data_IF_990767607978
#
_entry.id   IF_990767607978
#
_cell.length_a   1.000
_cell.length_b   1.000
_cell.length_c   1.000
_cell.angle_alpha   90.00
_cell.angle_beta   90.00
_cell.angle_gamma   90.00
#
_symmetry.space_group_name_H-M   'P 1'
#
loop_
_entity.id
_entity.type
_entity.pdbx_description
1 polymer ?
#
# COMPACT_ATOMS: atom_id res chain seq x y z
N UNK A 1 -44.16 8.52 1.90
CA UNK A 1 -44.06 7.96 3.08
C UNK A 1 -43.14 9.22 3.75
N UNK A 2 -43.88 9.58 4.57
CA UNK A 2 -44.46 9.07 5.67
C UNK A 2 -44.06 8.73 6.73
N UNK A 3 -44.62 9.20 7.80
CA UNK A 3 -44.03 8.72 9.52
C UNK A 3 -43.74 10.16 10.14
N UNK A 4 -43.70 11.30 10.88
CA UNK A 4 -45.07 11.25 11.56
C UNK A 4 -44.26 10.73 13.21
N UNK A 5 -43.88 11.72 14.08
CA UNK A 5 -44.56 11.92 15.43
C UNK A 5 -43.18 13.12 16.18
N UNK A 6 -43.99 14.55 16.35
CA UNK A 6 -45.46 14.84 16.49
C UNK A 6 -45.80 14.25 18.25
N UNK A 7 -45.20 14.71 19.34
CA UNK A 7 -45.97 15.81 20.61
C UNK A 7 -44.76 16.27 21.59
N UNK A 8 -45.14 17.32 22.58
CA UNK A 8 -46.43 18.01 23.35
C UNK A 8 -46.24 19.20 23.34
N UNK A 9 -47.67 19.86 23.32
CA UNK A 9 -48.12 20.72 24.00
C UNK A 9 -47.28 22.23 24.42
N UNK A 10 -47.30 23.46 24.43
CA UNK A 10 -48.26 24.53 24.48
C UNK A 10 -48.85 24.57 25.86
N UNK A 11 -49.42 25.96 26.30
CA UNK A 11 -49.64 27.28 25.79
C UNK A 11 -49.96 28.10 26.83
N UNK A 12 -50.37 29.88 26.21
CA UNK A 12 -50.99 30.60 26.62
C UNK A 12 -50.19 31.39 27.70
N UNK A 13 -49.86 32.99 27.19
CA UNK A 13 -51.46 33.78 26.85
C UNK A 13 -50.02 34.92 26.11
N UNK A 14 -50.79 35.74 24.81
CA UNK A 14 -52.34 36.53 24.82
C UNK A 14 -52.16 37.85 24.77
N UNK A 15 -53.24 38.51 23.75
CA UNK A 15 -53.29 39.90 23.35
C UNK A 15 -52.48 40.65 22.48
N UNK A 16 -53.17 40.32 20.93
CA UNK A 16 -53.77 41.59 20.30
C UNK A 16 -52.78 43.03 19.99
N UNK A 17 -51.90 43.11 18.85
CA UNK A 17 -52.67 43.70 17.43
C UNK A 17 -52.12 45.06 17.34
N UNK A 18 -52.16 45.90 16.38
CA UNK A 18 -52.03 45.29 14.69
C UNK A 18 -51.03 46.11 14.20
N UNK A 19 -51.17 46.22 12.86
CA UNK A 19 -50.58 46.70 11.92
C UNK A 19 -50.08 48.53 12.03
N UNK A 20 -48.97 48.62 11.68
CA UNK A 20 -48.77 50.28 10.46
C UNK A 20 -47.80 51.32 11.00
N UNK A 21 -47.31 51.26 10.68
CA UNK A 21 -47.02 53.16 10.64
C UNK A 21 -46.38 53.69 11.61
N UNK A 22 -44.93 54.58 11.04
CA UNK A 22 -44.37 55.59 10.80
C UNK A 22 -43.99 56.36 12.44
N UNK A 23 -43.04 56.20 12.99
CA UNK A 23 -42.02 57.37 13.66
C UNK A 23 -40.57 57.03 14.37
N UNK A 24 -39.86 56.80 13.86
CA UNK A 24 -38.48 57.56 14.21
C UNK A 24 -38.14 56.60 14.99
N UNK A 25 -36.97 55.71 15.26
CA UNK A 25 -35.40 55.94 15.83
C UNK A 25 -34.55 55.07 14.39
N UNK A 26 -34.35 55.95 13.54
CA UNK A 26 -32.91 56.39 13.11
C UNK A 26 -31.99 56.95 14.30
N UNK A 27 -30.56 56.61 14.52
CA UNK A 27 -29.66 57.26 15.27
C UNK A 27 -29.26 56.38 16.53
N UNK A 28 -28.35 55.01 16.87
CA UNK A 28 -28.10 54.94 17.73
C UNK A 28 -26.51 54.53 17.01
N UNK A 29 -26.03 55.56 16.39
CA UNK A 29 -25.04 56.67 17.21
C UNK A 29 -24.09 55.77 17.92
N UNK A 30 -23.07 55.20 16.93
CA UNK A 30 -21.63 55.38 16.97
C UNK A 30 -20.98 56.04 18.46
N UNK A 31 -21.16 55.38 19.68
CA UNK A 31 -20.01 55.22 20.94
C UNK A 31 -19.96 53.87 21.37
N UNK A 32 -19.47 52.58 20.28
CA UNK A 32 -18.81 51.59 20.52
C UNK A 32 -17.70 51.39 20.01
N UNK A 33 -17.02 52.50 19.16
CA UNK A 33 -16.13 53.30 18.96
C UNK A 33 -14.89 52.23 18.81
N UNK A 34 -14.27 52.34 20.48
CA UNK A 34 -13.32 52.24 21.17
C UNK A 34 -12.39 50.94 22.04
N UNK A 35 -14.16 50.64 22.55
CA UNK A 35 -14.14 49.06 22.98
C UNK A 35 -13.90 48.15 21.96
N UNK A 36 -15.24 48.18 20.89
CA UNK A 36 -15.03 47.41 20.25
C UNK A 36 -13.85 47.35 19.17
N UNK A 37 -13.47 48.16 18.97
CA UNK A 37 -11.89 48.21 18.23
C UNK A 37 -10.77 47.89 18.64
N UNK A 38 -10.82 47.90 20.00
CA UNK A 38 -9.85 46.82 20.97
C UNK A 38 -10.02 45.67 21.03
N UNK A 39 -11.20 45.47 21.32
CA UNK A 39 -11.77 43.70 20.67
C UNK A 39 -10.99 43.73 19.29
N UNK A 40 -11.57 43.83 18.35
CA UNK A 40 -11.05 43.64 16.96
C UNK A 40 -10.02 43.69 16.67
N UNK A 41 -8.97 44.26 16.85
CA UNK A 41 -7.59 44.37 17.53
C UNK A 41 -6.95 43.22 18.18
N UNK A 42 -7.65 42.87 19.14
CA UNK A 42 -7.11 41.64 19.69
C UNK A 42 -7.25 40.65 18.97
N UNK A 43 -8.80 40.31 18.38
CA UNK A 43 -9.00 39.22 17.39
C UNK A 43 -8.31 38.88 16.64
N UNK A 44 -7.75 40.24 15.98
CA UNK A 44 -6.76 40.43 14.79
C UNK A 44 -5.38 39.65 14.97
N UNK A 45 -4.96 40.19 16.61
CA UNK A 45 -3.43 39.79 16.63
C UNK A 45 -3.70 38.09 16.73
N UNK A 46 -4.50 37.80 17.54
CA UNK A 46 -4.87 36.47 17.65
C UNK A 46 -4.79 35.05 16.31
N UNK A 47 -5.78 35.53 15.59
CA UNK A 47 -5.91 35.04 14.56
C UNK A 47 -4.93 35.40 13.30
N UNK A 48 -3.82 36.25 13.66
CA UNK A 48 -3.21 36.34 12.86
C UNK A 48 -1.42 35.84 12.97
N UNK A 49 -1.38 35.24 14.77
CA UNK A 49 -0.75 34.15 15.05
C UNK A 49 -0.96 33.28 15.15
N UNK A 50 -1.83 32.80 14.89
CA UNK A 50 -2.93 31.35 14.95
C UNK A 50 -2.32 30.86 13.56
N UNK A 51 -2.76 31.62 12.26
CA UNK A 51 -1.76 31.83 10.88
C UNK A 51 -1.01 31.49 10.82
N UNK A 52 0.18 32.33 11.23
CA UNK A 52 1.69 32.16 10.85
C UNK A 52 2.21 31.02 11.78
N UNK A 53 1.49 30.37 12.99
CA UNK A 53 1.86 29.30 13.36
C UNK A 53 1.65 28.28 12.73
N UNK A 54 0.32 27.86 11.83
CA UNK A 54 0.23 26.81 10.74
C UNK A 54 0.78 26.86 9.82
N UNK A 55 1.01 27.76 9.23
CA UNK A 55 2.27 27.81 8.12
C UNK A 55 3.72 27.47 8.72
N UNK A 56 3.99 27.72 10.01
CA UNK A 56 5.21 27.44 10.43
C UNK A 56 5.26 26.03 10.45
N UNK A 57 4.40 25.78 11.35
CA UNK A 57 4.18 24.48 11.62
C UNK A 57 4.39 23.63 10.35
N UNK A 58 3.77 23.76 9.17
CA UNK A 58 3.38 22.92 7.68
C UNK A 58 4.85 23.18 7.27
N UNK A 59 5.32 24.09 7.14
CA UNK A 59 6.50 24.28 6.79
C UNK A 59 8.08 23.67 7.28
N UNK A 60 7.97 23.38 8.85
CA UNK A 60 8.86 22.58 9.13
C UNK A 60 8.42 21.34 9.47
N UNK A 61 7.75 20.83 9.02
CA UNK A 61 7.57 19.52 9.48
C UNK A 61 8.18 18.51 8.25
N UNK A 62 8.30 19.17 7.66
CA UNK A 62 9.36 18.40 6.31
C UNK A 62 10.50 18.11 6.50
N UNK A 63 11.60 18.83 7.31
CA UNK A 63 12.81 18.77 7.67
C UNK A 63 13.21 18.08 8.94
N UNK A 64 12.09 18.27 9.73
CA UNK A 64 11.79 17.63 10.85
C UNK A 64 11.27 15.88 10.90
N UNK A 65 10.34 15.57 9.78
CA UNK A 65 10.10 14.49 9.14
C UNK A 65 11.53 13.62 8.71
N UNK A 66 11.99 14.02 7.73
CA UNK A 66 13.64 14.16 7.12
C UNK A 66 14.36 13.82 8.40
N UNK A 67 14.67 14.53 9.29
CA UNK A 67 16.00 14.28 10.60
C UNK A 67 15.13 12.64 11.04
N UNK A 68 13.69 12.93 11.30
CA UNK A 68 13.36 11.56 12.27
C UNK A 68 13.43 10.36 11.31
N UNK A 69 13.27 10.47 10.23
CA UNK A 69 13.87 9.45 9.26
C UNK A 69 15.47 8.85 9.13
N UNK A 70 16.28 9.89 9.46
CA UNK A 70 17.59 10.01 9.23
C UNK A 70 17.90 9.18 10.52
N UNK A 71 17.10 9.73 11.79
CA UNK A 71 17.84 9.01 13.02
C UNK A 71 17.33 7.14 13.18
N UNK A 72 16.10 6.89 13.15
CA UNK A 72 15.12 5.95 13.08
C UNK A 72 15.48 5.07 12.23
N UNK A 73 15.74 5.42 11.24
CA UNK A 73 15.94 4.21 10.28
C UNK A 73 15.24 3.83 9.28
N UNK A 74 14.17 4.48 9.02
CA UNK A 74 12.98 3.76 9.56
C UNK A 74 12.33 3.74 7.73
N UNK A 75 13.27 4.28 6.85
CA UNK A 75 12.48 4.93 5.68
C UNK A 75 13.80 4.89 4.69
N UNK A 76 14.71 4.26 4.02
CA UNK A 76 15.82 3.99 3.84
C UNK A 76 15.90 5.52 2.11
N UNK A 77 15.44 6.83 2.61
CA UNK A 77 16.66 7.43 2.35
C UNK A 77 17.97 7.52 2.66
N UNK A 78 18.97 7.11 0.91
CA UNK A 78 20.15 7.06 0.89
C UNK A 78 20.13 8.44 1.92
N UNK A 79 20.76 9.19 2.56
CA UNK A 79 21.89 9.91 3.03
C UNK A 79 22.42 10.47 1.72
N UNK A 80 22.05 11.84 1.43
CA UNK A 80 22.54 12.44 0.01
C UNK A 80 23.54 13.35 0.10
N UNK A 81 24.34 13.25 1.56
CA UNK A 81 25.31 13.51 1.81
C UNK A 81 27.23 11.85 1.76
N UNK A 82 26.16 10.67 1.47
CA UNK A 82 27.21 9.38 1.20
C UNK A 82 27.53 9.86 -0.10
N UNK A 83 28.77 10.54 -0.25
CA UNK A 83 29.59 10.11 -1.08
C UNK A 83 29.53 9.64 -2.93
N UNK A 84 29.15 10.69 -3.13
CA UNK A 84 29.14 10.74 -5.02
C UNK A 84 30.17 10.46 -5.19
N UNK A 85 31.06 10.43 -4.38
CA UNK A 85 32.38 10.06 -5.33
C UNK A 85 33.02 8.33 -4.88
N UNK A 86 32.02 7.32 -4.48
CA UNK A 86 32.30 6.12 -4.98
C UNK A 86 31.18 5.94 -5.86
N UNK A 87 29.93 6.42 -6.36
CA UNK A 87 28.85 6.11 -7.55
C UNK A 87 30.46 5.70 -8.62
N UNK A 88 30.84 6.97 -8.73
CA UNK A 88 31.68 7.23 -10.00
C UNK A 88 32.82 6.02 -10.80
N UNK A 89 32.83 5.46 -9.36
CA UNK A 89 34.16 4.64 -9.54
C UNK A 89 33.88 3.07 -9.70
N UNK A 90 32.38 2.73 -9.38
CA UNK A 90 32.10 1.46 -9.51
C UNK A 90 32.15 0.59 -11.36
N UNK A 91 32.73 0.43 -11.69
CA UNK A 91 32.37 -0.21 -13.01
C UNK A 91 31.00 -1.20 -12.61
N UNK A 92 29.93 -1.38 -13.84
CA UNK A 92 29.46 -2.57 -13.72
C UNK A 92 30.09 -3.71 -13.87
N UNK A 93 29.87 -4.58 -12.38
CA UNK A 93 30.44 -5.88 -12.74
C UNK A 93 29.65 -6.90 -13.27
N UNK A 94 29.55 -7.01 -14.78
CA UNK A 94 28.63 -7.96 -15.65
C UNK A 94 28.49 -9.94 -14.60
N UNK A 95 29.82 -10.16 -13.94
CA UNK A 95 30.25 -11.32 -13.51
C UNK A 95 29.28 -11.13 -11.72
N UNK A 96 29.11 -10.40 -11.31
CA UNK A 96 28.31 -10.24 -10.21
C UNK A 96 26.81 -11.58 -10.24
N UNK A 97 27.36 -12.85 -9.13
CA UNK A 97 26.35 -13.55 -9.27
C UNK A 97 25.59 -13.19 -8.11
N UNK A 98 24.17 -13.44 -7.95
CA UNK A 98 22.97 -13.27 -7.57
C UNK A 98 22.47 -14.61 -7.38
N UNK A 99 22.27 -14.51 -5.71
CA UNK A 99 21.78 -15.66 -5.26
C UNK A 99 20.22 -15.73 -4.98
N UNK A 100 19.58 -16.43 -5.60
CA UNK A 100 18.17 -16.52 -5.69
C UNK A 100 17.79 -18.02 -4.53
N UNK A 101 16.89 -17.62 -3.86
CA UNK A 101 16.67 -18.82 -2.64
C UNK A 101 14.92 -18.18 -3.18
N UNK A 102 14.52 -19.92 -3.18
CA UNK A 102 13.28 -20.22 -3.77
C UNK A 102 12.68 -21.06 -2.36
N UNK A 103 11.35 -20.38 -1.83
CA UNK A 103 10.02 -20.56 -0.68
C UNK A 103 9.14 -21.29 -1.37
N UNK A 104 8.10 -22.33 -0.87
CA UNK A 104 7.07 -22.81 -1.05
C UNK A 104 6.32 -22.80 0.34
N UNK A 105 5.15 -22.35 0.00
CA UNK A 105 4.24 -22.38 0.60
C UNK A 105 2.95 -22.62 0.36
N UNK A 106 1.85 -23.25 1.67
CA UNK A 106 0.88 -23.53 0.60
C UNK A 106 -0.51 -22.92 2.28
N UNK A 107 -1.47 -22.42 1.09
CA UNK A 107 -2.57 -21.97 2.66
C UNK A 107 -3.04 -23.29 3.77
N UNK A 108 -3.24 -22.46 4.97
CA UNK A 108 -4.13 -24.04 5.61
C UNK A 108 -5.45 -24.65 4.79
N UNK A 109 -6.41 -23.91 3.90
CA UNK A 109 -6.92 -24.84 3.19
C UNK A 109 -6.39 -25.88 2.05
N UNK A 110 -5.40 -25.78 1.53
CA UNK A 110 -4.71 -25.99 0.49
C UNK A 110 -3.89 -27.48 1.25
N UNK A 111 -4.67 -28.49 0.89
CA UNK A 111 -3.61 -30.28 1.22
C UNK A 111 -2.57 -30.63 0.35
N UNK A 112 -1.97 -29.46 -0.42
CA UNK A 112 -1.23 -30.24 -1.59
C UNK A 112 0.13 -30.25 -0.86
N UNK A 113 1.02 -31.50 -1.12
CA UNK A 113 2.86 -31.34 -0.73
C UNK A 113 3.45 -30.14 -1.56
N UNK A 114 3.44 -29.04 -1.50
CA UNK A 114 4.41 -28.26 -2.58
C UNK A 114 6.15 -27.61 -1.66
N UNK A 115 6.92 -28.01 -2.81
CA UNK A 115 8.11 -27.38 -2.29
C UNK A 115 8.93 -27.15 -3.36
N UNK A 116 9.98 -26.17 -3.11
CA UNK A 116 11.11 -26.41 -4.46
C UNK A 116 12.26 -27.41 -4.50
N UNK A 117 12.09 -27.45 -5.58
CA UNK A 117 13.86 -28.52 -5.93
C UNK A 117 14.89 -28.40 -5.52
N UNK A 118 14.73 -26.97 -5.64
CA UNK A 118 16.44 -26.38 -5.02
C UNK A 118 16.18 -25.41 -4.51
N UNK A 119 16.74 -25.49 -3.28
CA UNK A 119 16.67 -23.98 -2.23
C UNK A 119 17.17 -23.06 -2.78
N UNK A 120 18.11 -23.13 -3.51
CA UNK A 120 18.96 -21.56 -4.02
C UNK A 120 19.44 -21.95 -5.70
N UNK A 121 19.87 -20.77 -6.06
CA UNK A 121 20.44 -21.15 -7.50
C UNK A 121 21.14 -19.41 -7.24
N UNK A 122 22.26 -19.59 -8.36
CA UNK A 122 23.23 -18.55 -8.57
C UNK A 122 23.07 -18.22 -10.25
N UNK A 123 22.84 -17.01 -10.11
CA UNK A 123 22.57 -16.40 -11.65
C UNK A 123 23.45 -14.97 -11.89
N UNK A 124 24.07 -15.12 -12.90
CA UNK A 124 24.42 -13.15 -13.29
C UNK A 124 23.34 -12.32 -13.92
N UNK A 125 23.04 -11.17 -13.50
CA UNK A 125 22.40 -10.71 -14.48
C UNK A 125 22.49 -10.63 -15.85
N UNK A 126 21.21 -10.79 -16.96
CA UNK A 126 21.29 -11.05 -18.02
C UNK A 126 21.24 -12.38 -18.37
N UNK A 127 21.56 -13.62 -17.47
CA UNK A 127 21.28 -15.43 -17.56
C UNK A 127 20.02 -15.31 -17.77
N UNK A 128 19.73 -16.38 -18.32
CA UNK A 128 18.07 -17.18 -18.20
C UNK A 128 18.50 -17.97 -17.14
N UNK A 129 17.94 -18.32 -16.28
CA UNK A 129 17.57 -19.77 -15.03
C UNK A 129 16.58 -20.28 -15.07
N UNK A 130 16.62 -21.46 -14.74
CA UNK A 130 15.12 -22.47 -14.46
C UNK A 130 15.41 -22.78 -13.34
N UNK A 131 13.99 -22.67 -12.76
CA UNK A 131 13.69 -23.21 -11.27
C UNK A 131 12.82 -24.40 -11.37
N UNK A 132 12.41 -25.31 -10.87
CA UNK A 132 11.78 -26.60 -10.30
C UNK A 132 10.95 -26.29 -8.99
N UNK A 133 9.75 -26.78 -9.14
CA UNK A 133 9.15 -27.02 -7.75
C UNK A 133 8.47 -28.07 -8.12
N UNK A 134 7.99 -28.98 -7.16
CA UNK A 134 6.83 -30.12 -7.14
C UNK A 134 5.98 -29.87 -6.54
N UNK A 135 5.08 -30.30 -6.95
CA UNK A 135 3.28 -30.21 -6.44
C UNK A 135 2.89 -32.01 -6.58
N UNK A 136 2.59 -32.04 -5.20
CA UNK A 136 1.79 -33.17 -5.15
C UNK A 136 0.69 -32.73 -4.40
N UNK A 137 -0.85 -33.86 -5.00
CA UNK A 137 -2.12 -34.29 -3.98
C UNK A 137 -1.88 -35.39 -3.49
N UNK A 138 -1.90 -35.01 -2.22
CA UNK A 138 -1.83 -36.57 -1.56
C UNK A 138 -3.21 -37.13 -1.41
N UNK A 139 -4.52 -36.40 -1.62
CA UNK A 139 -5.46 -36.73 -1.31
C UNK A 139 -6.08 -37.30 -2.60
N UNK A 140 -7.46 -38.16 -2.22
CA UNK A 140 -8.22 -38.75 -3.36
C UNK A 140 -9.15 -38.43 -4.08
N UNK A 141 -9.09 -37.36 -4.38
CA UNK A 141 -10.32 -36.29 -4.56
C UNK A 141 -9.19 -35.01 -5.29
N UNK A 142 -9.29 -34.97 -6.80
CA UNK A 142 -8.81 -33.76 -7.43
C UNK A 142 -8.98 -32.20 -6.62
N UNK A 143 -8.24 -31.81 -7.00
CA UNK A 143 -7.94 -30.09 -6.08
C UNK A 143 -7.62 -29.54 -7.00
N UNK A 144 -8.58 -27.82 -7.07
CA UNK A 144 -7.85 -27.36 -8.32
C UNK A 144 -6.72 -26.15 -6.97
N UNK A 145 -5.83 -25.51 -7.67
CA UNK A 145 -5.13 -24.45 -7.13
C UNK A 145 -4.73 -23.61 -7.46
N UNK A 146 -5.04 -22.20 -7.52
CA UNK A 146 -3.95 -21.14 -7.52
C UNK A 146 -2.71 -20.99 -6.75
N UNK A 147 -2.14 -19.76 -7.26
CA UNK A 147 -0.71 -19.56 -6.80
C UNK A 147 -0.45 -18.30 -6.64
N UNK A 148 0.30 -17.70 -5.79
CA UNK A 148 0.48 -15.95 -5.73
C UNK A 148 2.07 -16.22 -5.97
N UNK A 149 3.46 -15.27 -6.09
CA UNK A 149 4.18 -14.99 -5.71
C UNK A 149 5.00 -13.88 -5.58
N UNK A 150 6.03 -13.79 -4.89
CA UNK A 150 6.69 -12.68 -3.75
C UNK A 150 8.05 -12.25 -4.37
N UNK A 151 8.33 -11.75 -4.33
CA UNK A 151 10.35 -11.20 -4.41
C UNK A 151 10.16 -10.40 -3.29
N UNK A 152 11.52 -10.70 -2.94
CA UNK A 152 12.65 -10.08 -1.62
C UNK A 152 13.70 -9.65 -1.83
N UNK A 153 14.31 -8.86 -1.78
CA UNK A 153 13.99 -7.15 -1.29
C UNK A 153 12.48 -6.86 -2.56
N UNK A 154 12.11 -5.69 -2.42
CA UNK A 154 11.04 -5.52 -3.24
C UNK A 154 11.35 -4.65 -4.26
N UNK A 155 12.85 -4.04 -4.00
CA UNK A 155 13.66 -3.26 -4.57
C UNK A 155 14.15 -3.86 -5.73
N UNK A 156 14.93 -5.27 -5.65
CA UNK A 156 15.19 -6.07 -6.63
C UNK A 156 13.84 -6.81 -7.56
N UNK A 157 12.66 -6.43 -6.84
CA UNK A 157 11.64 -7.43 -7.60
C UNK A 157 11.22 -6.69 -9.05
N UNK A 158 12.13 -5.13 -9.22
CA UNK A 158 11.98 -4.68 -10.38
C UNK A 158 12.06 -5.11 -11.22
N UNK A 159 13.59 -5.76 -11.55
CA UNK A 159 14.58 -6.29 -12.39
C UNK A 159 14.74 -7.34 -12.62
N UNK A 160 13.28 -8.69 -11.71
CA UNK A 160 13.33 -10.16 -11.90
C UNK A 160 12.04 -9.93 -12.80
N UNK A 161 12.45 -10.43 -13.86
CA UNK A 161 11.39 -10.75 -14.98
C UNK A 161 10.89 -12.62 -14.96
N UNK A 162 9.98 -12.65 -14.62
CA UNK A 162 9.57 -13.93 -14.68
C UNK A 162 8.93 -14.38 -15.86
N UNK A 163 9.26 -14.79 -16.95
CA UNK A 163 9.02 -15.25 -18.52
C UNK A 163 7.36 -16.18 -18.42
N UNK A 164 7.48 -16.90 -17.56
CA UNK A 164 6.70 -17.96 -17.74
C UNK A 164 5.83 -18.14 -15.93
N UNK A 165 4.80 -17.70 -16.00
CA UNK A 165 4.57 -17.96 -14.68
C UNK A 165 2.60 -19.07 -14.45
N UNK A 166 3.00 -20.25 -13.56
CA UNK A 166 1.66 -20.78 -13.11
C UNK A 166 0.72 -19.95 -12.28
N UNK A 167 1.29 -18.68 -11.63
CA UNK A 167 0.89 -17.85 -10.59
C UNK A 167 -0.47 -17.32 -11.19
N UNK A 168 -1.24 -17.55 -12.22
CA UNK A 168 -2.28 -17.00 -12.15
C UNK A 168 -3.05 -17.87 -13.41
N UNK A 169 -2.57 -19.10 -13.48
CA UNK A 169 -3.72 -20.53 -14.20
C UNK A 169 -3.98 -21.56 -12.97
N UNK A 170 -5.46 -21.86 -13.09
CA UNK A 170 -5.71 -22.33 -12.03
C UNK A 170 -5.60 -23.97 -13.02
N UNK A 171 -4.14 -24.01 -11.77
CA UNK A 171 -3.84 -25.59 -11.93
C UNK A 171 -4.49 -27.06 -11.43
N UNK A 172 -4.93 -27.73 -12.18
CA UNK A 172 -5.63 -28.90 -11.38
C UNK A 172 -4.83 -30.30 -11.03
N UNK A 173 -4.78 -30.72 -10.12
CA UNK A 173 -4.09 -32.11 -9.68
C UNK A 173 -4.79 -33.27 -8.93
N UNK A 174 -5.08 -33.88 -9.92
CA UNK A 174 -5.82 -35.62 -9.62
C UNK A 174 -5.14 -36.48 -8.10
N UNK A 175 -6.11 -36.87 -8.42
CA UNK A 175 -5.73 -37.83 -7.03
C UNK A 175 -4.34 -38.53 -7.15
N UNK A 176 -3.42 -38.30 -5.74
CA UNK A 176 -2.39 -39.23 -5.45
C UNK A 176 -1.36 -38.79 -7.05
N UNK A 177 -1.85 -37.30 -7.91
CA UNK A 177 -1.22 -37.08 -8.91
C UNK A 177 0.49 -36.47 -7.93
N UNK A 178 1.70 -35.94 -9.03
CA UNK A 178 2.79 -35.03 -8.55
C UNK A 178 3.38 -35.30 -10.27
N UNK A 179 3.59 -33.40 -9.79
CA UNK A 179 3.94 -32.71 -11.13
C UNK A 179 4.96 -31.54 -10.81
N UNK A 180 6.09 -31.68 -11.70
CA UNK A 180 7.06 -30.58 -11.85
C UNK A 180 6.59 -29.52 -12.54
N UNK A 181 7.43 -28.59 -12.11
CA UNK A 181 6.61 -27.08 -12.05
C UNK A 181 7.36 -26.25 -12.79
N UNK A 182 8.24 -25.85 -13.99
CA UNK A 182 9.56 -25.07 -14.01
C UNK A 182 9.04 -23.31 -14.02
N UNK A 183 9.94 -23.24 -13.53
CA UNK A 183 10.03 -21.56 -13.14
C UNK A 183 10.76 -21.07 -14.16
N UNK A 184 10.69 -20.25 -15.48
CA UNK A 184 11.83 -19.33 -16.27
C UNK A 184 12.03 -18.33 -15.93
N UNK A 185 13.01 -18.02 -15.76
CA UNK A 185 13.14 -15.92 -15.32
C UNK A 185 14.51 -15.67 -15.57
N UNK A 186 14.74 -14.24 -15.53
CA UNK A 186 16.09 -13.80 -15.65
C UNK A 186 16.10 -12.43 -14.79
N UNK A 187 17.20 -12.37 -14.34
CA UNK A 187 17.40 -10.79 -13.74
C UNK A 187 17.86 -9.62 -15.03
N UNK A 188 17.20 -8.50 -14.94
CA UNK A 188 17.87 -7.60 -16.18
C UNK A 188 18.59 -7.17 -15.52
N UNK A 189 20.05 -6.47 -16.55
CA UNK A 189 21.33 -6.66 -16.73
C UNK A 189 21.70 -5.10 -16.27
N UNK A 190 20.74 -4.02 -16.05
CA UNK A 190 20.46 -2.56 -15.32
C UNK A 190 20.42 -2.71 -13.81
N UNK A 191 20.21 -4.11 -13.35
CA UNK A 191 20.42 -4.35 -11.87
C UNK A 191 22.14 -4.48 -10.97
N UNK A 192 22.93 -4.50 -12.55
CA UNK A 192 24.12 -4.20 -12.28
C UNK A 192 24.77 -2.65 -12.04
N UNK A 193 23.33 -1.38 -12.81
CA UNK A 193 24.06 0.00 -13.52
C UNK A 193 23.28 0.76 -11.92
N UNK A 194 22.07 0.04 -11.10
CA UNK A 194 21.75 0.82 -10.09
C UNK A 194 22.67 1.13 -8.81
N UNK A 195 22.75 1.99 -8.30
CA UNK A 195 23.49 1.85 -6.96
C UNK A 195 22.60 1.85 -5.32
N UNK A 196 21.31 1.48 -5.51
CA UNK A 196 20.23 0.76 -4.71
C UNK A 196 20.95 -0.59 -4.41
N UNK A 197 21.38 -1.48 -5.89
CA UNK A 197 21.07 -2.99 -5.86
C UNK A 197 22.35 -3.17 -5.85
N UNK A 198 23.42 -2.12 -5.04
CA UNK A 198 24.79 -2.71 -5.20
C UNK A 198 25.43 -3.37 -3.99
N UNK A 199 24.51 -3.74 -3.23
CA UNK A 199 24.80 -4.59 -1.74
C UNK A 199 23.65 -5.54 -1.52
N UNK A 200 22.57 -6.18 -2.67
CA UNK A 200 21.64 -6.78 -2.40
C UNK A 200 22.09 -7.99 -3.59
N UNK A 201 22.64 -9.20 -3.30
CA UNK A 201 23.52 -10.22 -3.26
C UNK A 201 22.25 -11.38 -3.43
N UNK A 202 21.29 -10.92 -2.65
CA UNK A 202 20.40 -11.95 -1.98
C UNK A 202 18.87 -11.99 -2.35
N UNK A 203 18.17 -12.91 -2.79
CA UNK A 203 16.90 -12.27 -3.39
C UNK A 203 16.09 -13.69 -3.12
N UNK A 204 14.75 -13.55 -2.86
CA UNK A 204 14.15 -14.63 -2.19
C UNK A 204 12.70 -14.87 -3.26
N UNK A 205 12.66 -15.77 -3.97
CA UNK A 205 11.65 -15.81 -5.00
C UNK A 205 10.46 -16.70 -3.99
N UNK A 206 9.51 -16.48 -3.02
CA UNK A 206 8.05 -17.02 -2.29
C UNK A 206 7.30 -17.28 -3.55
N UNK A 207 6.62 -18.74 -3.60
CA UNK A 207 5.35 -19.07 -3.87
C UNK A 207 4.42 -19.14 -3.00
N UNK A 208 3.13 -19.23 -3.29
CA UNK A 208 1.81 -19.78 -1.86
C UNK A 208 1.06 -19.95 -2.78
N UNK A 209 0.35 -21.37 -2.38
CA UNK A 209 -0.80 -22.10 -3.19
C UNK A 209 -2.04 -22.05 -2.49
N UNK A 210 -2.93 -21.86 -3.09
CA UNK A 210 -4.47 -21.25 -2.67
C UNK A 210 -5.45 -22.17 -3.27
N UNK A 211 -6.64 -22.90 -2.46
CA UNK A 211 -7.15 -24.07 -2.93
C UNK A 211 -8.15 -22.49 -3.82
N UNK A 212 -8.47 -23.07 -5.23
CA UNK A 212 -9.01 -22.21 -6.28
C UNK A 212 -10.77 -23.01 -5.37
N UNK A 213 -11.77 -22.46 -4.40
CA UNK A 213 -13.46 -23.13 -4.68
C UNK A 213 -14.03 -23.11 -5.56
N UNK A 214 -14.52 -23.47 -6.49
CA UNK A 214 -15.33 -24.17 -7.75
C UNK A 214 -16.56 -22.65 -7.41
N UNK A 215 -16.18 -22.11 -8.25
CA UNK A 215 -17.51 -20.85 -8.85
C UNK A 215 -18.97 -21.14 -8.60
N UNK A 216 -19.72 -20.86 -7.53
CA UNK A 216 -21.08 -21.53 -7.26
C UNK A 216 -21.50 -21.28 -8.80
N UNK A 217 -22.38 -22.09 -9.33
CA UNK A 217 -23.22 -22.12 -10.30
C UNK A 217 -24.28 -21.37 -10.07
N UNK A 218 -24.18 -20.20 -10.51
CA UNK A 218 -25.71 -19.12 -10.59
C UNK A 218 -26.81 -19.72 -11.64
N UNK A 219 -26.65 -20.94 -12.43
CA UNK A 219 -27.68 -21.09 -13.67
C UNK A 219 -28.76 -21.83 -12.51
N UNK A 220 -28.62 -22.47 -11.24
CA UNK A 220 -29.73 -22.92 -10.58
C UNK A 220 -30.79 -22.15 -9.79
N UNK A 221 -29.96 -20.59 -9.51
CA UNK A 221 -30.58 -19.56 -9.12
C UNK A 221 -32.12 -18.97 -9.86
N UNK A 222 -31.53 -19.13 -11.47
CA UNK A 222 -32.65 -17.99 -12.29
C UNK A 222 -33.62 -19.44 -12.29
N UNK A 223 -33.76 -20.50 -11.71
CA UNK A 223 -35.20 -21.24 -12.39
C UNK A 223 -36.18 -21.42 -11.82
N UNK A 224 -36.76 -20.50 -10.87
CA UNK A 224 -38.08 -20.09 -9.75
C UNK A 224 -38.64 -19.35 -11.15
#
# INVERSE_FOLDING_TARGET
MMFKAMYKMRPICGLHCPLNALFNKRLHNTSSNSAQKKRIRSTVYYLSSLGVLTVGLSYAAVPLYKMFCQAFSYGGTLNHNIEDSKVETMKPNRNREIKVHFTADTSSSMQWSFKPLQNEIRVAPGETALAFYTAKNPLDKAITGISTYNVVPFEAGQYFNKIQCFCFEEQQLNPNEEVDMPVFFFIDPEYTTDPKMENIDDITLSYTFFEAKQGVDLSNIFKH
#
